data_IF_956773812097
#
_entry.id   IF_956773812097
#
_cell.length_a   1.000
_cell.length_b   1.000
_cell.length_c   1.000
_cell.angle_alpha   90.00
_cell.angle_beta   90.00
_cell.angle_gamma   90.00
#
_symmetry.space_group_name_H-M   'P 1'
#
loop_
_entity.id
_entity.type
_entity.pdbx_description
1 polymer ?
#
# COMPACT_ATOMS: atom_id res chain seq x y z
N UNK A 1 6.72 0.10 -2.39
CA UNK A 1 8.10 0.72 -2.95
C UNK A 1 8.83 -0.28 -2.39
N UNK A 2 9.21 -0.75 -0.99
CA UNK A 2 10.17 -1.77 -0.36
C UNK A 2 9.89 -3.12 -0.54
N UNK A 3 8.98 -3.89 -0.79
CA UNK A 3 8.92 -5.03 -1.20
C UNK A 3 9.24 -4.90 -2.88
N UNK A 4 8.78 -4.27 -3.78
CA UNK A 4 9.55 -4.49 -5.07
C UNK A 4 10.43 -4.32 -5.18
N UNK A 5 11.21 -3.71 -4.27
CA UNK A 5 12.83 -2.98 -4.61
C UNK A 5 13.40 -4.67 -4.34
N UNK A 6 12.95 -5.45 -3.35
CA UNK A 6 13.60 -5.90 -2.85
C UNK A 6 12.85 -7.65 -3.46
N UNK A 7 11.61 -7.41 -4.70
CA UNK A 7 11.64 -8.55 -5.77
C UNK A 7 12.46 -8.69 -6.31
N UNK A 8 12.96 -7.35 -7.18
CA UNK A 8 14.12 -6.58 -7.73
C UNK A 8 15.38 -7.57 -8.05
N UNK A 9 15.25 -8.07 -6.55
CA UNK A 9 16.84 -8.48 -6.56
C UNK A 9 16.63 -9.59 -6.98
N UNK A 10 17.40 -10.20 -7.76
CA UNK A 10 17.41 -11.65 -8.10
C UNK A 10 17.13 -12.77 -7.82
N UNK A 11 16.57 -13.82 -8.07
CA UNK A 11 16.56 -15.37 -7.93
C UNK A 11 17.39 -16.34 -7.20
N UNK A 12 19.00 -15.59 -7.78
CA UNK A 12 19.88 -16.31 -7.14
C UNK A 12 20.60 -15.80 -6.14
N UNK A 13 20.19 -14.73 -5.26
CA UNK A 13 21.08 -14.45 -4.00
C UNK A 13 20.12 -15.05 -2.71
N UNK A 14 20.40 -15.86 -2.12
CA UNK A 14 20.43 -16.53 -0.69
C UNK A 14 20.69 -15.48 0.35
N UNK A 15 21.65 -14.73 0.28
CA UNK A 15 21.39 -14.07 1.72
C UNK A 15 21.29 -12.75 1.09
N UNK A 16 20.58 -11.85 2.26
CA UNK A 16 19.63 -10.70 1.89
C UNK A 16 20.84 -9.52 2.74
N UNK A 17 21.72 -8.78 2.04
CA UNK A 17 22.31 -7.43 2.49
C UNK A 17 21.48 -6.59 2.51
N UNK A 18 21.31 -6.11 4.39
CA UNK A 18 20.79 -5.26 4.79
C UNK A 18 21.01 -3.97 4.52
N UNK A 19 22.90 -3.55 4.33
CA UNK A 19 23.35 -2.47 3.92
C UNK A 19 22.94 -1.80 2.55
N UNK A 20 22.66 -2.98 1.44
CA UNK A 20 22.49 -3.02 0.52
C UNK A 20 20.79 -2.48 0.17
N UNK A 21 19.86 -3.06 1.00
CA UNK A 21 18.44 -2.75 1.01
C UNK A 21 18.21 -1.55 1.46
N UNK A 22 19.27 -1.05 2.86
CA UNK A 22 18.44 0.47 3.51
C UNK A 22 19.52 0.90 2.50
N UNK A 23 20.70 0.93 1.68
CA UNK A 23 21.11 2.09 0.54
C UNK A 23 20.24 2.17 -0.55
N UNK A 24 19.51 1.21 -1.28
CA UNK A 24 18.23 1.49 -2.03
C UNK A 24 17.39 2.26 -1.62
N UNK A 25 16.98 2.19 -0.48
CA UNK A 25 15.31 2.62 0.44
C UNK A 25 16.11 3.90 0.27
N UNK A 26 17.03 4.21 1.01
CA UNK A 26 17.62 5.46 1.17
C UNK A 26 17.53 6.63 -0.04
N UNK A 27 18.01 5.63 -1.50
CA UNK A 27 18.60 6.57 -2.23
C UNK A 27 16.76 6.95 -3.05
N UNK A 28 16.11 5.90 -3.08
CA UNK A 28 14.71 6.09 -3.33
C UNK A 28 13.65 6.91 -3.15
N UNK A 29 13.99 7.34 -0.96
CA UNK A 29 13.57 8.09 -0.63
C UNK A 29 14.20 9.72 -1.04
N UNK A 30 15.14 10.06 -0.69
CA UNK A 30 16.19 10.34 -1.79
C UNK A 30 15.56 11.36 -3.08
N UNK A 31 15.42 10.56 -3.90
CA UNK A 31 15.02 10.75 -5.59
C UNK A 31 13.60 10.92 -5.07
N UNK A 32 13.13 10.74 -4.72
CA UNK A 32 11.16 11.25 -4.80
C UNK A 32 11.40 12.15 -4.05
N UNK A 33 11.72 12.72 -3.02
CA UNK A 33 12.27 14.16 -2.35
C UNK A 33 12.23 14.91 -3.26
N UNK A 34 13.38 14.66 -4.23
CA UNK A 34 13.81 16.10 -4.98
C UNK A 34 12.88 16.09 -5.93
N UNK A 35 12.56 15.00 -6.52
CA UNK A 35 12.02 15.09 -7.09
C UNK A 35 10.12 15.88 -7.53
N UNK A 36 9.58 15.32 -6.09
CA UNK A 36 8.17 15.89 -5.53
C UNK A 36 8.16 17.08 -4.43
N UNK A 37 9.38 17.30 -3.69
CA UNK A 37 9.31 17.84 -2.67
C UNK A 37 8.41 19.81 -3.14
N UNK A 38 9.02 20.28 -4.07
CA UNK A 38 8.65 21.50 -4.22
C UNK A 38 6.79 21.85 -4.67
N UNK A 39 6.66 20.89 -5.46
CA UNK A 39 5.19 20.82 -5.42
C UNK A 39 4.54 19.89 -4.53
N UNK A 40 4.79 19.13 -3.73
CA UNK A 40 4.35 18.48 -2.99
C UNK A 40 4.37 17.98 -1.27
N UNK A 41 5.44 19.12 -0.77
CA UNK A 41 6.03 19.05 0.22
C UNK A 41 6.72 18.35 1.04
N UNK A 42 6.51 17.68 1.98
CA UNK A 42 7.69 16.73 2.26
C UNK A 42 7.33 15.69 2.50
N UNK A 43 7.67 13.97 2.55
CA UNK A 43 7.76 12.51 2.02
C UNK A 43 6.89 12.73 3.55
N UNK A 44 6.07 11.92 3.50
CA UNK A 44 5.15 10.77 4.66
C UNK A 44 5.56 9.08 4.32
N UNK A 45 6.02 8.84 5.31
CA UNK A 45 5.96 6.97 4.94
C UNK A 45 4.55 6.52 5.94
N UNK A 46 4.17 5.90 4.99
CA UNK A 46 3.16 5.00 5.40
C UNK A 46 3.26 3.65 5.29
N UNK A 47 2.73 3.17 6.71
CA UNK A 47 3.61 1.61 7.05
C UNK A 47 2.66 1.06 7.62
N UNK A 48 2.75 -0.79 6.90
CA UNK A 48 1.49 -1.56 7.41
C UNK A 48 1.87 -1.26 9.11
N UNK A 49 0.72 -1.66 9.79
CA UNK A 49 0.70 -2.31 10.65
C UNK A 49 0.41 -3.35 10.97
N UNK A 50 0.09 -4.03 12.29
CA UNK A 50 -0.08 -5.93 12.57
C UNK A 50 -1.62 -5.71 12.56
N UNK A 51 -2.33 -7.22 12.14
CA UNK A 51 -3.15 -7.09 12.16
C UNK A 51 -3.95 -6.63 11.46
N UNK A 52 -4.26 -6.42 10.11
CA UNK A 52 -5.72 -5.83 10.02
C UNK A 52 -6.80 -5.93 9.86
N UNK A 53 -7.85 -4.86 9.95
CA UNK A 53 -8.67 -5.13 10.54
C UNK A 53 -9.80 -5.76 9.30
N UNK A 54 -9.37 -5.70 7.66
CA UNK A 54 -10.09 -6.84 6.85
C UNK A 54 -10.62 -8.12 7.54
N UNK A 55 -9.04 -8.59 8.21
CA UNK A 55 -9.32 -10.21 8.82
C UNK A 55 -10.55 -10.58 9.37
N UNK A 56 -10.54 -9.28 10.32
CA UNK A 56 -12.02 -9.54 11.80
C UNK A 56 -13.38 -9.52 10.74
N UNK A 57 -13.39 -9.02 9.61
CA UNK A 57 -14.41 -8.80 8.32
C UNK A 57 -14.48 -10.31 7.66
N UNK A 58 -13.05 -10.73 7.22
CA UNK A 58 -13.32 -11.36 6.33
C UNK A 58 -11.57 -12.44 6.17
N UNK A 59 -11.99 -13.55 7.10
CA UNK A 59 -10.57 -14.29 8.12
C UNK A 59 -9.70 -14.88 6.67
N UNK A 60 -10.46 -14.86 5.43
CA UNK A 60 -9.51 -15.98 4.62
C UNK A 60 -8.76 -14.46 3.77
N UNK A 61 -8.97 -13.67 3.93
CA UNK A 61 -8.18 -12.20 3.41
C UNK A 61 -6.79 -12.32 3.73
N UNK A 62 -5.94 -12.25 2.50
CA UNK A 62 -4.78 -12.64 2.36
C UNK A 62 -4.14 -13.92 2.92
N UNK A 63 -4.85 -14.75 3.06
CA UNK A 63 -4.52 -15.86 4.09
C UNK A 63 -3.68 -17.19 2.84
N UNK A 64 -3.59 -16.87 1.47
CA UNK A 64 -2.98 -17.26 0.12
C UNK A 64 -1.69 -17.14 0.59
N UNK A 65 -1.33 -15.77 0.87
CA UNK A 65 0.26 -15.01 1.23
C UNK A 65 0.95 -16.15 2.04
N UNK A 66 0.80 -16.81 2.71
CA UNK A 66 1.51 -17.36 4.15
C UNK A 66 1.91 -18.62 3.23
N UNK A 67 1.45 -19.44 3.03
CA UNK A 67 1.47 -20.75 1.73
C UNK A 67 2.19 -20.32 0.38
N UNK A 68 2.25 -18.96 -0.34
CA UNK A 68 3.37 -18.64 -1.38
C UNK A 68 4.54 -18.59 -0.69
N UNK A 69 4.78 -17.59 0.71
CA UNK A 69 5.76 -17.35 1.47
C UNK A 69 6.63 -18.62 1.38
N UNK A 70 6.09 -19.79 2.10
CA UNK A 70 6.54 -20.65 2.88
C UNK A 70 6.84 -21.73 1.22
N UNK A 71 6.26 -21.98 0.67
CA UNK A 71 7.08 -22.48 -1.10
C UNK A 71 7.86 -21.55 -1.77
N UNK A 72 8.71 -20.58 -1.52
CA UNK A 72 9.53 -19.80 -1.61
C UNK A 72 11.24 -19.84 -1.32
N UNK A 73 11.92 -20.32 -2.37
CA UNK A 73 13.11 -20.20 -1.57
C UNK A 73 14.11 -19.00 -0.95
N UNK A 74 13.24 -17.79 -0.83
CA UNK A 74 13.80 -16.64 -0.22
C UNK A 74 13.68 -16.77 1.59
N UNK A 75 14.43 -16.50 2.20
CA UNK A 75 14.44 -16.29 4.05
C UNK A 75 13.86 -15.08 3.90
N UNK A 76 12.18 -15.39 4.13
CA UNK A 76 11.00 -14.02 4.76
C UNK A 76 11.43 -13.66 5.86
N UNK A 77 12.52 -14.60 6.92
CA UNK A 77 12.28 -14.05 8.57
C UNK A 77 13.14 -13.37 8.47
N UNK A 78 14.91 -13.39 7.65
CA UNK A 78 15.61 -12.60 7.43
C UNK A 78 15.12 -11.26 6.72
N UNK A 79 14.41 -10.95 5.34
CA UNK A 79 13.62 -10.41 4.87
C UNK A 79 13.23 -9.18 5.71
N UNK A 80 12.18 -9.89 6.85
CA UNK A 80 11.16 -9.07 7.91
C UNK A 80 11.61 -8.22 9.17
N UNK A 81 12.94 -9.17 8.99
CA UNK A 81 13.30 -8.30 10.41
C UNK A 81 14.87 -6.66 9.87
N UNK A 82 15.29 -7.38 8.44
CA UNK A 82 15.69 -6.33 8.10
C UNK A 82 15.08 -5.41 7.44
N UNK A 83 13.52 -5.52 7.11
CA UNK A 83 12.45 -4.55 6.79
C UNK A 83 12.30 -3.48 8.34
N UNK A 84 12.21 -4.40 9.46
CA UNK A 84 11.68 -3.82 10.74
C UNK A 84 12.77 -3.03 11.27
N UNK A 85 14.37 -3.29 10.86
CA UNK A 85 15.81 -2.61 11.32
C UNK A 85 15.51 -0.96 10.80
N UNK A 86 15.46 -1.06 9.52
CA UNK A 86 14.96 -0.29 8.17
C UNK A 86 13.80 0.56 8.99
N UNK A 87 12.67 0.22 9.03
CA UNK A 87 11.64 0.96 9.52
C UNK A 87 11.80 2.00 11.04
N UNK A 88 12.86 0.92 11.72
CA UNK A 88 13.00 1.72 13.16
C UNK A 88 13.80 3.03 12.78
N UNK A 89 15.08 2.27 12.09
CA UNK A 89 16.00 3.52 11.64
C UNK A 89 15.37 4.69 11.12
N UNK A 90 14.44 4.61 9.88
CA UNK A 90 13.67 5.84 9.27
C UNK A 90 12.68 6.68 10.49
N UNK A 91 12.17 6.07 11.31
CA UNK A 91 11.20 6.71 13.04
C UNK A 91 12.59 7.42 13.29
N UNK A 92 13.53 6.97 13.89
CA UNK A 92 14.45 7.60 14.76
C UNK A 92 15.18 8.36 14.15
N UNK A 93 16.04 8.25 12.42
CA UNK A 93 16.77 9.07 12.48
C UNK A 93 16.22 10.16 11.37
N UNK A 94 14.97 10.06 10.55
CA UNK A 94 15.13 11.05 9.16
C UNK A 94 13.67 11.70 9.64
N UNK A 95 13.65 13.25 8.74
CA UNK A 95 13.25 14.36 9.14
C UNK A 95 11.35 13.75 8.39
N UNK A 96 10.96 12.62 8.57
CA UNK A 96 9.85 12.43 7.35
C UNK A 96 8.50 12.29 8.80
N UNK A 97 7.34 12.40 8.30
CA UNK A 97 6.11 11.66 9.19
C UNK A 97 6.28 10.35 8.96
N UNK A 98 6.14 9.87 10.13
CA UNK A 98 6.26 7.66 9.88
C UNK A 98 5.05 7.28 10.49
N UNK A 99 3.75 6.55 9.94
CA UNK A 99 3.05 6.73 10.26
C UNK A 99 2.77 4.99 10.57
N UNK A 100 2.21 4.50 11.41
CA UNK A 100 2.07 3.18 11.12
C UNK A 100 1.12 2.49 12.99
N UNK A 101 -0.20 2.80 11.83
CA UNK A 101 -1.32 2.30 13.11
C UNK A 101 -1.58 0.65 13.32
N UNK A 102 -1.78 0.45 14.66
CA UNK A 102 -2.09 -0.88 14.16
C UNK A 102 -3.78 -1.60 13.71
N UNK A 103 -3.95 -2.36 13.19
CA UNK A 103 -4.73 -2.84 12.38
C UNK A 103 -5.29 -2.25 11.16
N UNK A 104 -4.30 -1.21 10.88
CA UNK A 104 -4.28 -0.66 9.65
C UNK A 104 -2.93 -0.72 8.59
N UNK A 105 -3.76 -1.02 7.35
CA UNK A 105 -2.71 -1.30 6.30
C UNK A 105 -2.32 0.21 6.08
N UNK A 106 -0.55 0.04 5.07
CA UNK A 106 -0.81 1.61 4.45
C UNK A 106 -1.57 1.88 3.68
N UNK A 107 -2.51 1.35 3.17
CA UNK A 107 -3.49 1.27 2.21
C UNK A 107 -4.53 2.28 2.95
N UNK A 108 -5.28 1.93 3.72
CA UNK A 108 -5.68 2.76 4.64
C UNK A 108 -5.36 4.38 5.33
N UNK A 109 -3.81 4.03 5.78
CA UNK A 109 -3.39 5.84 6.11
C UNK A 109 -2.86 6.50 4.99
N UNK A 110 -2.64 6.00 3.84
CA UNK A 110 -2.73 6.56 2.51
C UNK A 110 -4.02 7.25 1.89
N UNK A 111 -5.11 6.18 2.02
CA UNK A 111 -6.68 6.79 1.77
C UNK A 111 -7.08 7.54 2.90
N UNK A 112 -7.07 7.61 4.20
CA UNK A 112 -7.36 8.67 4.57
C UNK A 112 -6.60 9.81 4.63
N UNK A 113 -5.72 9.78 4.66
CA UNK A 113 -4.73 11.09 4.25
C UNK A 113 -5.03 11.71 2.61
N UNK A 114 -5.02 11.33 1.91
CA UNK A 114 -5.66 11.27 0.64
C UNK A 114 -7.02 12.29 0.79
N UNK A 115 -7.67 11.38 1.55
CA UNK A 115 -9.34 12.32 1.46
C UNK A 115 -9.25 13.67 2.77
N UNK A 116 -8.92 13.71 3.49
CA UNK A 116 -8.98 14.46 4.68
C UNK A 116 -8.23 15.63 3.91
N UNK A 117 -7.49 15.92 3.16
CA UNK A 117 -6.60 17.51 2.84
C UNK A 117 -7.13 17.81 1.59
N UNK A 118 -6.85 19.10 1.30
CA UNK A 118 -6.91 19.51 -0.13
C UNK A 118 -5.60 20.21 -0.57
N UNK A 119 -4.52 20.31 0.00
CA UNK A 119 -3.23 20.11 -0.60
C UNK A 119 -2.74 19.36 -1.97
N UNK A 120 -1.87 19.60 -3.33
CA UNK A 120 -1.73 18.76 -3.56
C UNK A 120 -0.98 17.44 -3.30
N UNK A 121 -1.27 16.07 -3.59
CA UNK A 121 -0.62 15.11 -2.67
C UNK A 121 -0.21 14.36 -4.17
N UNK A 122 1.11 13.76 -3.96
CA UNK A 122 1.88 12.73 -4.69
C UNK A 122 1.83 11.15 -4.51
N UNK A 123 0.83 10.28 -4.66
CA UNK A 123 0.83 8.90 -3.84
C UNK A 123 2.36 8.46 -4.70
N UNK A 124 3.19 7.62 -4.47
CA UNK A 124 4.10 7.12 -4.57
C UNK A 124 4.17 5.75 -4.53
N UNK A 125 3.13 4.73 -5.59
CA UNK A 125 2.64 3.64 -5.46
C UNK A 125 2.67 3.15 -7.09
N UNK A 126 2.78 2.03 -7.08
CA UNK A 126 2.71 1.14 -8.75
C UNK A 126 0.82 0.32 -7.90
N UNK A 127 0.54 0.33 -6.44
CA UNK A 127 -0.40 -0.08 -6.66
C UNK A 127 -1.95 0.10 -7.61
N UNK A 128 -2.56 -0.46 -7.81
CA UNK A 128 -4.37 0.49 -8.74
C UNK A 128 -5.01 0.75 -7.59
N UNK A 129 -5.09 0.15 -6.23
CA UNK A 129 -6.24 0.18 -5.32
C UNK A 129 -6.10 1.89 -5.04
N UNK A 130 -5.44 2.60 -5.26
CA UNK A 130 -5.06 4.03 -5.16
C UNK A 130 -5.66 4.69 -6.28
N UNK A 131 -6.00 4.45 -7.74
CA UNK A 131 -6.99 4.78 -8.17
C UNK A 131 -8.04 5.57 -8.08
N UNK A 132 -8.96 4.45 -7.16
CA UNK A 132 -10.09 5.31 -6.38
C UNK A 132 -10.00 6.69 -5.71
N UNK A 133 -8.88 6.97 -5.38
CA UNK A 133 -8.33 8.41 -4.64
C UNK A 133 -8.45 9.62 -5.64
N UNK A 134 -8.06 9.08 -6.61
CA UNK A 134 -7.97 10.16 -7.67
C UNK A 134 -9.44 10.61 -8.41
N UNK A 135 -10.62 10.56 -7.75
CA UNK A 135 -11.71 10.85 -7.94
C UNK A 135 -11.54 12.95 -7.09
N UNK A 136 -10.52 12.87 -6.37
CA UNK A 136 -9.90 14.41 -5.84
C UNK A 136 -8.71 14.73 -6.88
N UNK A 137 -9.27 15.86 -7.43
CA UNK A 137 -8.47 16.50 -8.30
C UNK A 137 -7.23 16.97 -7.65
N UNK A 138 -7.07 17.03 -6.35
CA UNK A 138 -5.12 17.17 -6.29
C UNK A 138 -4.58 16.22 -6.00
N UNK A 139 -5.13 14.77 -6.17
CA UNK A 139 -4.60 13.60 -5.50
C UNK A 139 -3.61 12.86 -7.18
N UNK A 140 -2.41 12.64 -7.13
CA UNK A 140 -1.97 12.08 -8.43
C UNK A 140 -1.14 10.85 -8.17
N UNK A 141 -1.09 10.02 -8.86
CA UNK A 141 -0.12 8.88 -8.75
C UNK A 141 0.63 8.65 -9.20
N UNK A 142 2.45 8.24 -8.80
CA UNK A 142 3.56 7.79 -9.74
C UNK A 142 3.19 6.40 -9.58
N UNK A 143 3.64 5.85 -10.58
CA UNK A 143 4.16 4.38 -10.42
C UNK A 143 5.64 4.33 -10.29
N UNK A 144 6.52 3.74 -9.15
CA UNK A 144 8.28 3.44 -9.25
C UNK A 144 8.02 2.21 -10.61
N UNK A 145 7.30 1.18 -10.71
CA UNK A 145 7.36 0.41 -11.64
C UNK A 145 7.95 0.56 -13.33
N UNK A 146 6.58 1.86 -13.45
CA UNK A 146 6.05 1.82 -15.17
C UNK A 146 7.14 3.30 -15.11
N UNK A 147 7.36 3.96 -13.95
CA UNK A 147 8.09 5.35 -14.26
C UNK A 147 6.98 6.17 -15.06
N UNK A 148 5.85 6.14 -14.57
CA UNK A 148 5.23 7.15 -15.30
C UNK A 148 4.11 7.34 -13.54
N UNK A 149 3.03 8.40 -14.49
CA UNK A 149 1.66 8.88 -13.63
C UNK A 149 0.73 8.08 -14.47
N UNK A 150 0.42 7.59 -13.26
CA UNK A 150 -1.25 6.41 -13.46
C UNK A 150 -2.05 7.57 -12.90
N UNK A 151 -3.13 7.35 -14.50
CA UNK A 151 -4.27 8.43 -14.38
C UNK A 151 -5.45 7.39 -14.88
N UNK A 152 -6.16 7.22 -14.46
CA UNK A 152 -7.77 6.85 -14.85
C UNK A 152 -8.26 7.76 -15.09
N UNK A 153 -9.49 7.92 -15.85
CA UNK A 153 -10.52 9.05 -16.60
C UNK A 153 -11.78 8.75 -15.95
N UNK A 154 -12.03 7.93 -15.24
CA UNK A 154 -12.80 7.11 -14.39
C UNK A 154 -13.16 6.48 -13.21
N UNK A 155 -12.45 7.51 -11.73
CA UNK A 155 -11.76 6.56 -10.95
C UNK A 155 -12.82 5.93 -10.02
N UNK A 156 -14.23 6.39 -10.30
CA UNK A 156 -15.50 6.04 -9.55
C UNK A 156 -15.59 4.45 -10.66
N UNK A 157 -16.03 4.49 -11.46
CA UNK A 157 -16.01 3.29 -12.36
C UNK A 157 -14.77 2.55 -12.17
N UNK A 158 -13.71 2.53 -12.38
CA UNK A 158 -12.63 1.95 -11.85
C UNK A 158 -12.87 1.02 -10.81
N UNK A 159 -13.35 1.49 -9.65
CA UNK A 159 -13.59 1.36 -8.32
C UNK A 159 -14.91 -0.01 -8.30
N UNK A 160 -15.88 0.73 -8.54
CA UNK A 160 -16.82 -0.30 -8.85
C UNK A 160 -17.16 -1.66 -9.69
N UNK A 161 -15.91 -2.02 -11.15
CA UNK A 161 -15.72 -2.82 -11.45
C UNK A 161 -14.39 -3.48 -11.09
N UNK A 162 -13.77 -2.95 -10.07
CA UNK A 162 -12.79 -3.71 -9.20
C UNK A 162 -13.87 -4.47 -7.60
N UNK A 163 -14.44 -3.88 -7.36
CA UNK A 163 -15.66 -4.34 -5.89
C UNK A 163 -16.25 -5.78 -7.11
N UNK A 164 -16.44 -5.68 -8.10
CA UNK A 164 -17.34 -6.74 -8.68
C UNK A 164 -16.54 -8.16 -9.15
N UNK A 165 -14.99 -7.60 -9.65
CA UNK A 165 -14.13 -8.70 -9.60
C UNK A 165 -13.69 -9.29 -8.36
N UNK A 166 -13.39 -8.59 -7.53
CA UNK A 166 -12.61 -9.11 -6.58
C UNK A 166 -11.01 -8.70 -6.50
N UNK A 167 -10.49 -9.42 -5.38
CA UNK A 167 -8.79 -8.95 -5.83
C UNK A 167 -8.04 -10.45 -4.97
N UNK A 168 -7.89 -11.16 -6.64
CA UNK A 168 -7.39 -12.36 -6.07
C UNK A 168 -5.52 -12.45 -5.58
N UNK A 169 -5.08 -11.23 -5.63
CA UNK A 169 -3.99 -11.26 -4.97
C UNK A 169 -4.25 -10.75 -3.57
N UNK A 170 -5.44 -10.46 -3.04
CA UNK A 170 -5.84 -10.60 -1.81
C UNK A 170 -7.01 -11.03 -1.21
N UNK A 171 -6.78 -12.32 -1.66
CA UNK A 171 -7.41 -13.44 -1.38
C UNK A 171 -9.45 -13.05 -1.57
N UNK A 172 -9.66 -12.01 -1.96
CA UNK A 172 -11.12 -11.61 -2.34
C UNK A 172 -11.65 -11.93 -3.50
N UNK A 173 -12.80 -13.03 -3.79
CA UNK A 173 -13.19 -13.46 -4.83
C UNK A 173 -14.49 -12.27 -5.60
N UNK A 174 -14.60 -12.76 -6.79
CA UNK A 174 -15.55 -11.90 -7.46
C UNK A 174 -16.89 -12.29 -6.72
N UNK A 175 -17.61 -11.49 -6.84
CA UNK A 175 -19.18 -11.72 -6.29
C UNK A 175 -19.73 -12.25 -6.28
N UNK A 176 -19.89 -13.03 -7.80
CA UNK A 176 -20.45 -14.21 -8.18
C UNK A 176 -19.91 -15.48 -7.29
N UNK A 177 -18.15 -15.45 -6.32
CA UNK A 177 -17.81 -16.75 -5.85
C UNK A 177 -18.12 -16.71 -4.77
N UNK A 178 -18.06 -18.42 -4.31
CA UNK A 178 -17.92 -18.75 -2.93
C UNK A 178 -16.42 -17.93 -1.97
N UNK A 179 -16.63 -17.32 -0.98
CA UNK A 179 -15.54 -17.13 -0.06
C UNK A 179 -14.13 -17.48 -0.13
N UNK A 180 -14.54 -18.80 0.38
CA UNK A 180 -13.10 -20.03 0.09
C UNK A 180 -12.79 -20.12 -1.58
N UNK A 181 -12.88 -20.16 -2.55
CA UNK A 181 -12.77 -20.76 -3.78
C UNK A 181 -10.85 -20.41 -3.71
N UNK A 182 -10.33 -18.92 -3.70
CA UNK A 182 -9.50 -18.78 -3.93
C UNK A 182 -8.32 -19.40 -2.97
N UNK A 183 -8.94 -20.10 -1.78
CA UNK A 183 -8.02 -20.52 -1.03
C UNK A 183 -7.92 -22.33 -0.90
N UNK A 184 -8.68 -22.72 -1.63
CA UNK A 184 -9.43 -24.01 -1.61
C UNK A 184 -8.89 -23.98 -3.51
N UNK A 185 -8.49 -23.55 -3.75
CA UNK A 185 -8.16 -23.52 -5.51
C UNK A 185 -8.95 -24.15 -6.74
N UNK A 186 -10.61 -23.66 -6.28
CA UNK A 186 -11.34 -23.56 -7.00
C UNK A 186 -11.70 -23.01 -7.89
N UNK A 187 -12.36 -22.88 -9.43
CA UNK A 187 -12.16 -21.56 -10.28
C UNK A 187 -13.14 -20.81 -10.02
N UNK A 188 -12.94 -19.73 -9.97
CA UNK A 188 -14.12 -18.61 -9.46
C UNK A 188 -15.10 -18.68 -11.04
N UNK A 189 -16.72 -17.82 -10.49
CA UNK A 189 -17.46 -17.73 -11.46
C UNK A 189 -16.88 -16.86 -12.34
N UNK A 190 -17.19 -16.95 -13.87
CA UNK A 190 -16.36 -16.67 -14.87
C UNK A 190 -17.44 -15.00 -14.67
N UNK A 191 -16.68 -13.68 -14.95
CA UNK A 191 -16.91 -12.65 -14.99
C UNK A 191 -16.34 -11.95 -16.92
N UNK A 192 -17.05 -11.91 -17.20
CA UNK A 192 -16.74 -10.94 -18.58
C UNK A 192 -16.79 -9.71 -18.75
N UNK A 193 -16.35 -9.04 -19.96
CA UNK A 193 -15.96 -7.55 -19.87
C UNK A 193 -17.44 -7.41 -20.02
N UNK A 194 -18.07 -7.79 -20.57
CA UNK A 194 -19.56 -7.46 -21.21
C UNK A 194 -20.78 -7.33 -20.15
N UNK A 195 -20.60 -8.72 -18.93
CA UNK A 195 -21.40 -8.45 -17.75
C UNK A 195 -20.98 -7.26 -16.98
N UNK A 196 -19.55 -6.92 -16.61
CA UNK A 196 -18.85 -5.63 -15.93
C UNK A 196 -19.88 -4.62 -16.36
N UNK A 197 -19.60 -4.23 -17.82
CA UNK A 197 -20.22 -3.18 -18.75
C UNK A 197 -21.49 -2.82 -18.49
N UNK A 198 -22.11 -4.07 -17.89
CA UNK A 198 -24.00 -4.22 -18.01
C UNK A 198 -24.16 -3.58 -16.49
N UNK A 199 -23.50 -4.06 -15.73
CA UNK A 199 -23.91 -3.71 -14.16
C UNK A 199 -23.33 -3.09 -13.50
N UNK A 200 -21.91 -2.01 -14.19
CA UNK A 200 -21.04 -0.73 -13.13
C UNK A 200 -21.91 -0.03 -13.07
N UNK A 201 -23.01 0.20 -14.04
CA UNK A 201 -23.75 1.96 -14.00
C UNK A 201 -24.85 1.27 -13.35
N UNK A 202 -25.63 0.35 -12.38
CA UNK A 202 -26.53 -0.35 -12.00
C UNK A 202 -26.10 -0.14 -10.21
N UNK A 203 -27.71 -0.16 -9.81
CA UNK A 203 -27.39 -0.84 -8.14
C UNK A 203 -27.01 -2.05 -8.08
N UNK A 204 -26.37 -2.49 -6.84
CA UNK A 204 -26.29 -3.94 -6.88
C UNK A 204 -27.22 -4.89 -6.70
N UNK A 205 -28.35 -4.21 -6.04
CA UNK A 205 -29.55 -4.80 -5.55
C UNK A 205 -30.74 -5.15 -6.92
N UNK A 206 -30.24 -4.41 -7.96
CA UNK A 206 -30.87 -4.61 -9.35
C UNK A 206 -30.35 -5.97 -9.98
N UNK A 207 -29.25 -6.44 -9.80
CA UNK A 207 -28.88 -7.38 -10.41
C UNK A 207 -28.17 -8.82 -9.59
N UNK A 208 -28.27 -8.80 -8.32
CA UNK A 208 -27.52 -9.87 -7.10
C UNK A 208 -28.95 -10.12 -6.75
N UNK A 209 -28.51 -11.56 -6.76
CA UNK A 209 -29.44 -12.14 -5.88
C UNK A 209 -28.74 -12.09 -4.09
N UNK A 210 -29.14 -12.74 -2.57
CA UNK A 210 -28.78 -12.39 -1.69
C UNK A 210 -27.61 -12.94 -1.58
N UNK A 211 -27.44 -13.46 -1.84
CA UNK A 211 -25.81 -14.42 -1.64
C UNK A 211 -24.56 -13.55 -2.55
N UNK A 212 -24.94 -12.96 -3.76
CA UNK A 212 -24.13 -11.78 -4.30
C UNK A 212 -24.32 -10.78 -3.68
N UNK A 213 -25.41 -10.49 -3.66
CA UNK A 213 -25.62 -8.58 -2.87
C UNK A 213 -24.55 -8.57 -1.34
N UNK A 214 -24.40 -10.41 -0.66
CA UNK A 214 -23.53 -9.96 0.50
C UNK A 214 -22.00 -10.34 -0.14
N UNK A 215 -21.93 -10.64 -1.30
CA UNK A 215 -20.71 -11.52 -1.72
C UNK A 215 -20.51 -9.64 -2.05
N UNK A 216 -20.70 -8.72 -2.93
CA UNK A 216 -20.53 -7.60 -3.38
C UNK A 216 -20.31 -6.66 -2.01
N UNK A 217 -20.92 -6.36 -0.93
CA UNK A 217 -21.12 -5.71 0.23
C UNK A 217 -19.33 -6.31 0.43
N UNK A 218 -19.21 -7.47 0.82
CA UNK A 218 -18.20 -8.04 1.73
C UNK A 218 -16.91 -6.98 0.62
N UNK A 219 -16.63 -7.38 -0.88
CA UNK A 219 -15.88 -6.74 -1.65
C UNK A 219 -15.27 -4.98 -1.66
N UNK A 220 -16.82 -4.82 -1.33
CA UNK A 220 -16.58 -3.22 -0.98
C UNK A 220 -16.27 -2.81 -0.04
N UNK A 221 -16.57 -3.32 1.06
CA UNK A 221 -15.92 -3.20 2.74
C UNK A 221 -14.20 -3.29 2.37
N UNK A 222 -13.76 -4.52 2.07
CA UNK A 222 -12.62 -4.72 1.70
C UNK A 222 -11.66 -3.74 0.84
N UNK A 223 -12.74 -3.25 -0.18
CA UNK A 223 -11.75 -2.71 -1.42
C UNK A 223 -11.76 -1.61 -1.39
N UNK A 224 -12.88 -0.95 -1.12
CA UNK A 224 -13.30 0.77 -1.09
C UNK A 224 -12.11 1.10 0.17
N UNK A 225 -11.27 1.95 -0.03
CA UNK A 225 -10.78 2.67 1.38
C UNK A 225 -11.30 3.62 2.18
N UNK A 226 -12.78 4.04 1.78
CA UNK A 226 -14.00 4.56 2.68
C UNK A 226 -14.15 4.10 3.66
N UNK A 227 -14.43 2.77 3.79
CA UNK A 227 -14.68 2.04 4.49
C UNK A 227 -13.59 1.05 5.67
N UNK A 228 -12.38 1.89 6.11
CA UNK A 228 -11.84 2.17 6.99
C UNK A 228 -12.17 2.29 8.49
N UNK A 229 -12.25 1.71 9.24
CA UNK A 229 -12.65 1.81 10.39
C UNK A 229 -12.66 3.13 10.93
N UNK A 230 -13.78 4.33 12.01
CA UNK A 230 -12.99 5.29 11.88
C UNK A 230 -12.24 5.33 13.25
N UNK A 231 -12.30 4.47 14.34
CA UNK A 231 -10.95 4.44 15.33
C UNK A 231 -9.70 4.10 14.71
N UNK A 232 -9.33 3.79 13.47
CA UNK A 232 -8.01 3.84 12.95
C UNK A 232 -8.04 4.92 11.91
N UNK A 233 -9.16 5.50 11.71
CA UNK A 233 -9.29 6.82 10.86
C UNK A 233 -8.88 7.98 12.12
N UNK A 234 -9.19 7.88 12.93
CA UNK A 234 -9.00 9.26 14.18
C UNK A 234 -7.18 8.85 14.73
N UNK A 235 -7.09 7.56 14.84
CA UNK A 235 -5.44 7.03 14.96
C UNK A 235 -4.50 8.21 14.08
N UNK A 236 -5.02 7.05 12.98
CA UNK A 236 -4.08 7.78 11.40
C UNK A 236 -4.08 9.76 11.78
N UNK A 237 -5.43 10.23 11.79
CA UNK A 237 -5.53 11.55 11.92
C UNK A 237 -4.45 12.11 13.29
N UNK A 238 -4.41 11.52 14.23
CA UNK A 238 -3.92 12.27 15.63
C UNK A 238 -2.62 11.64 15.23
N UNK A 239 -2.11 10.66 15.05
CA UNK A 239 -0.77 10.35 14.40
C UNK A 239 0.32 11.53 13.68
N UNK A 240 -0.87 12.13 12.77
CA UNK A 240 -0.10 12.74 11.51
C UNK A 240 0.04 13.64 12.27
N UNK A 241 -0.79 14.42 13.25
CA UNK A 241 -0.44 15.78 13.44
C UNK A 241 0.50 15.83 14.93
N UNK A 242 0.39 14.80 15.46
CA UNK A 242 1.24 15.13 16.62
C UNK A 242 2.51 14.63 16.89
N UNK A 243 3.01 14.02 15.11
CA UNK A 243 4.33 13.45 15.49
C UNK A 243 4.97 14.86 14.86
N UNK A 244 5.93 15.08 15.45
CA UNK A 244 6.48 16.26 14.94
C UNK A 244 7.25 16.09 13.94
N UNK A 245 7.69 16.84 13.02
CA UNK A 245 9.08 16.93 11.58
C UNK A 245 10.51 16.00 12.47
N UNK A 246 11.03 15.31 12.61
CA UNK A 246 11.57 14.75 12.72
C UNK A 246 12.96 15.69 12.36
N UNK A 247 14.05 15.12 13.46
CA UNK A 247 15.39 16.58 13.39
C UNK A 247 16.52 15.51 12.74
N UNK A 248 17.07 16.67 11.17
CA UNK A 248 17.94 16.32 11.01
C UNK A 248 19.38 16.09 11.32
N UNK A 249 19.67 16.80 12.55
CA UNK A 249 20.53 16.72 13.51
C UNK A 249 21.45 14.96 13.66
N UNK A 250 20.55 13.92 13.84
CA UNK A 250 21.46 12.98 13.84
C UNK A 250 21.72 12.06 12.06
N UNK A 251 21.36 12.46 11.61
CA UNK A 251 21.61 11.79 9.88
C UNK A 251 23.02 11.86 9.88
N UNK A 252 23.78 12.46 9.98
CA UNK A 252 24.99 12.57 9.82
C UNK A 252 25.73 11.44 10.66
N UNK A 253 25.39 11.17 12.32
CA UNK A 253 26.39 10.36 12.97
C UNK A 253 25.57 8.69 12.31
N UNK A 254 24.47 8.70 11.85
CA UNK A 254 23.90 7.50 11.32
C UNK A 254 24.59 7.30 10.07
N UNK A 255 24.69 7.83 9.23
CA UNK A 255 25.26 7.80 7.90
C UNK A 255 26.80 7.07 7.96
N UNK A 256 27.62 7.62 9.08
CA UNK A 256 28.88 7.07 9.65
C UNK A 256 28.90 5.99 9.99
N UNK A 257 28.12 5.69 10.97
CA UNK A 257 27.59 4.76 11.75
C UNK A 257 27.29 3.52 10.65
N UNK A 258 26.62 3.41 10.24
CA UNK A 258 26.19 2.61 8.44
C UNK A 258 26.79 2.68 7.31
N UNK A 259 27.83 3.38 7.81
CA UNK A 259 29.06 3.15 6.21
C UNK A 259 28.35 3.68 4.99
N UNK A 260 27.72 4.58 5.41
CA UNK A 260 26.68 5.14 4.06
C UNK A 260 27.58 6.18 3.52
N UNK A 261 28.69 6.11 3.50
CA UNK A 261 29.42 7.58 3.32
C UNK A 261 29.30 7.94 1.55
N UNK A 262 28.76 7.46 1.20
CA UNK A 262 27.98 8.03 -0.47
C UNK A 262 26.84 8.74 -0.31
N UNK A 263 26.26 8.57 0.70
CA UNK A 263 25.23 9.20 1.07
C UNK A 263 25.45 10.75 1.80
N UNK A 264 26.39 11.03 2.59
CA UNK A 264 26.87 11.75 3.46
C UNK A 264 26.60 13.42 2.59
N UNK A 265 27.47 13.43 1.37
CA UNK A 265 27.83 14.61 0.78
C UNK A 265 26.04 14.90 0.28
N UNK A 266 25.27 14.21 0.09
CA UNK A 266 23.87 14.27 -0.09
C UNK A 266 22.96 14.74 0.80
N UNK A 267 22.97 14.76 1.98
CA UNK A 267 22.32 14.90 2.81
C UNK A 267 21.56 15.87 3.45
N UNK A 268 21.47 16.92 2.77
CA UNK A 268 20.78 18.09 2.34
C UNK A 268 19.41 17.53 1.69
N UNK A 269 19.45 16.63 1.25
CA UNK A 269 18.59 16.31 0.26
C UNK A 269 16.92 15.12 0.45
N UNK A 270 17.73 14.54 2.31
CA UNK A 270 16.41 13.65 2.92
C UNK A 270 15.97 15.16 3.90
#
# INVERSE_FOLDING_TARGET
MVASTMMSMGKDRTEVDISMIRHMILNSLRMYRQKYHEEYGELVLCCDGRNSWRREHFPLYKAGRKTTRDASSKDWTQIFGCLDTIKSELKEYFPYKYIEVEAAEADDVIGVLAKSWNEPIMIISSDKDFIQLQVKENVKQYSPITKKIVNDTNPERYLKEHILRGDSSDGIPNFLSADDCIVEKIRQAPITKKKVELWVDQEPEDFCNEEQLRNYHRNMKLIDLQYTPSNIVDQIGKQYDEIPKGKRSGLLNFFIERKLNNLIESIGEF
#
